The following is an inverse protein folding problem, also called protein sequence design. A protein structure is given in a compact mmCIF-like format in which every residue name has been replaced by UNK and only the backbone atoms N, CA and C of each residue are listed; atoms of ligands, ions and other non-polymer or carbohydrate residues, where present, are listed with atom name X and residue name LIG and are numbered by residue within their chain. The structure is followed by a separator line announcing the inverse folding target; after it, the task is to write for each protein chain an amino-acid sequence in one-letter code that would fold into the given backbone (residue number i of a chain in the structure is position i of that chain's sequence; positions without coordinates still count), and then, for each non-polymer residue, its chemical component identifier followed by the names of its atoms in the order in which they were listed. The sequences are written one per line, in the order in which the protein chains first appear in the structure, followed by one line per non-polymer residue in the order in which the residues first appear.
data_IF_681028234327
#
_entry.id   IF_681028234327
#
_cell.length_a   1.000
_cell.length_b   1.000
_cell.length_c   1.000
_cell.angle_alpha   90.00
_cell.angle_beta   90.00
_cell.angle_gamma   90.00
#
_symmetry.space_group_name_H-M   'P 1'
#
loop_
_entity.id
_entity.type
_entity.pdbx_description
1 polymer ?
#
# COMPACT_ATOMS: atom_id res chain seq x y z
N UNK A 1 -8.85 22.73 -12.01
CA UNK A 1 -9.84 21.60 -12.68
C UNK A 1 -8.65 20.65 -13.21
N UNK A 2 -9.28 19.31 -12.91
CA UNK A 2 -8.44 17.98 -13.44
C UNK A 2 -8.73 17.07 -11.82
N UNK A 3 -9.38 16.68 -11.47
CA UNK A 3 -9.78 15.99 -10.29
C UNK A 3 -10.48 14.41 -10.26
N UNK A 4 -10.09 14.34 -11.94
CA UNK A 4 -11.07 12.84 -12.17
C UNK A 4 -9.92 11.79 -12.81
N UNK A 5 -8.74 11.56 -12.95
CA UNK A 5 -7.70 10.92 -13.42
C UNK A 5 -7.64 9.59 -12.27
N UNK A 6 -7.11 10.18 -11.05
CA UNK A 6 -6.84 9.03 -10.13
C UNK A 6 -7.73 7.75 -9.69
N UNK A 7 -8.86 8.19 -9.65
CA UNK A 7 -10.11 7.50 -9.61
C UNK A 7 -10.56 6.03 -10.62
N UNK A 8 -10.58 7.13 -11.53
CA UNK A 8 -10.40 6.12 -13.12
C UNK A 8 -9.53 5.29 -13.33
N UNK A 9 -8.54 5.43 -12.93
CA UNK A 9 -7.71 4.17 -13.22
C UNK A 9 -7.62 3.49 -11.75
N UNK A 10 -8.07 3.55 -10.81
CA UNK A 10 -8.46 2.15 -9.63
C UNK A 10 -9.47 1.73 -10.55
N UNK A 11 -10.98 2.11 -10.75
CA UNK A 11 -12.02 1.55 -10.85
C UNK A 11 -11.72 0.60 -12.90
N UNK A 12 -10.49 1.00 -13.14
CA UNK A 12 -10.08 0.38 -14.10
C UNK A 12 -9.16 -0.84 -13.79
N UNK A 13 -8.35 -1.04 -12.84
CA UNK A 13 -7.52 -1.71 -12.32
C UNK A 13 -8.20 -3.04 -11.26
N UNK A 14 -9.55 -2.51 -10.59
CA UNK A 14 -10.20 -3.34 -10.17
C UNK A 14 -11.56 -3.90 -11.39
N UNK A 15 -11.90 -3.44 -12.12
CA UNK A 15 -12.87 -4.22 -13.17
C UNK A 15 -12.15 -5.54 -14.06
N UNK A 16 -10.90 -5.71 -13.99
CA UNK A 16 -10.26 -6.45 -14.56
C UNK A 16 -9.93 -7.76 -13.60
N UNK A 17 -9.92 -7.62 -12.36
CA UNK A 17 -9.93 -9.09 -11.22
C UNK A 17 -11.51 -9.65 -11.27
N UNK A 18 -12.50 -8.56 -11.27
CA UNK A 18 -13.74 -9.10 -11.05
C UNK A 18 -14.55 -10.44 -12.19
N UNK A 19 -13.47 -10.25 -13.08
CA UNK A 19 -14.03 -11.13 -14.64
C UNK A 19 -13.36 -12.74 -14.41
N UNK A 20 -13.12 -13.18 -13.63
CA UNK A 20 -12.49 -14.88 -13.15
C UNK A 20 -13.15 -15.39 -12.34
N UNK A 21 -15.05 -15.71 -12.58
CA UNK A 21 -15.46 -16.29 -11.64
C UNK A 21 -16.50 -16.74 -12.26
N UNK A 22 -16.54 -17.12 -13.96
CA UNK A 22 -17.27 -18.29 -13.74
C UNK A 22 -16.48 -19.31 -15.19
N UNK A 23 -16.74 -20.33 -14.43
CA UNK A 23 -16.00 -21.54 -14.83
C UNK A 23 -17.06 -21.51 -16.41
N UNK A 24 -16.16 -21.99 -17.04
CA UNK A 24 -16.26 -22.91 -18.66
C UNK A 24 -15.08 -23.16 -19.31
N UNK A 25 -14.76 -24.84 -19.64
CA UNK A 25 -13.42 -25.11 -19.74
C UNK A 25 -13.32 -24.39 -21.30
N UNK A 26 -12.26 -23.66 -21.19
CA UNK A 26 -11.62 -22.97 -22.13
C UNK A 26 -10.40 -22.76 -21.93
N UNK A 27 -9.00 -23.46 -22.34
CA UNK A 27 -7.69 -23.00 -21.78
C UNK A 27 -7.12 -21.86 -21.73
N UNK A 28 -7.52 -21.10 -21.32
CA UNK A 28 -7.62 -19.45 -20.71
C UNK A 28 -7.16 -18.85 -19.02
N UNK A 29 -7.03 -20.27 -18.32
CA UNK A 29 -6.88 -20.08 -17.17
C UNK A 29 -5.86 -19.14 -16.73
N UNK A 30 -6.06 -17.83 -15.85
CA UNK A 30 -5.41 -17.25 -15.71
C UNK A 30 -3.47 -17.71 -15.00
N UNK A 31 -2.59 -17.53 -16.08
CA UNK A 31 -1.31 -17.88 -15.43
C UNK A 31 -0.37 -16.57 -14.86
N UNK A 32 0.00 -16.81 -13.70
CA UNK A 32 1.22 -16.08 -13.12
C UNK A 32 2.28 -16.25 -14.47
N UNK A 33 2.50 -15.40 -14.01
CA UNK A 33 4.26 -14.69 -14.81
C UNK A 33 5.28 -15.92 -14.68
N UNK A 34 5.97 -16.14 -15.33
CA UNK A 34 7.30 -16.89 -15.24
C UNK A 34 8.05 -15.82 -14.12
N UNK A 35 9.25 -16.33 -13.70
CA UNK A 35 10.59 -15.93 -12.87
C UNK A 35 11.09 -14.97 -13.89
N UNK A 36 11.00 -14.71 -14.86
CA UNK A 36 12.18 -14.13 -16.03
C UNK A 36 11.25 -12.96 -16.30
N UNK A 37 9.78 -13.67 -16.69
CA UNK A 37 8.58 -12.33 -17.15
C UNK A 37 8.48 -11.33 -15.82
N UNK A 38 8.17 -12.01 -14.67
CA UNK A 38 8.34 -11.06 -13.47
C UNK A 38 9.52 -10.33 -13.04
N UNK A 39 10.74 -10.95 -13.24
CA UNK A 39 12.38 -10.32 -13.45
C UNK A 39 11.87 -8.73 -14.32
N UNK A 40 11.73 -9.17 -15.80
CA UNK A 40 11.17 -8.12 -16.23
C UNK A 40 10.37 -6.90 -16.36
N UNK A 41 9.15 -7.54 -15.45
CA UNK A 41 8.52 -6.55 -15.16
C UNK A 41 8.81 -5.44 -13.82
N UNK A 42 9.62 -5.76 -12.92
CA UNK A 42 10.44 -5.64 -11.79
C UNK A 42 11.31 -4.55 -12.48
N UNK A 43 12.17 -4.63 -13.52
CA UNK A 43 12.98 -3.88 -14.17
C UNK A 43 12.46 -2.60 -14.39
N UNK A 44 11.03 -2.49 -14.71
CA UNK A 44 10.46 -1.33 -15.45
C UNK A 44 10.35 -0.17 -14.37
N UNK A 45 10.30 -0.63 -12.81
CA UNK A 45 10.35 0.01 -11.60
C UNK A 45 11.09 0.26 -10.82
N UNK A 46 12.32 -0.92 -11.60
CA UNK A 46 13.25 -0.88 -10.30
C UNK A 46 14.15 0.03 -10.45
N UNK A 47 15.11 0.32 -9.04
CA UNK A 47 16.22 1.63 -8.80
C UNK A 47 15.49 2.48 -7.73
N UNK A 48 16.58 3.50 -7.29
CA UNK A 48 15.53 4.62 -6.71
C UNK A 48 15.70 5.20 -6.79
N UNK A 49 13.97 6.07 -5.89
CA UNK A 49 13.29 7.37 -6.89
C UNK A 49 12.22 7.88 -5.77
N UNK A 50 12.90 9.01 -5.86
CA UNK A 50 12.06 9.57 -4.66
C UNK A 50 10.46 9.68 -4.82
N UNK A 51 9.69 9.91 -4.05
CA UNK A 51 8.67 9.78 -4.04
C UNK A 51 7.52 10.19 -2.85
N UNK A 52 5.96 10.81 -3.44
CA UNK A 52 5.37 11.16 -2.08
C UNK A 52 4.56 10.06 -1.78
N UNK A 53 4.18 10.22 -0.32
CA UNK A 53 3.14 9.72 0.18
C UNK A 53 1.91 10.36 0.60
N UNK A 54 0.85 10.41 0.15
CA UNK A 54 -0.53 11.35 -0.10
C UNK A 54 -1.50 10.10 0.88
N UNK A 55 -1.56 10.41 2.00
CA UNK A 55 -2.57 10.61 3.35
C UNK A 55 -3.97 10.86 2.83
N UNK A 56 -4.93 10.18 3.69
CA UNK A 56 -6.05 10.76 3.28
C UNK A 56 -6.63 11.78 4.35
N UNK A 57 -6.68 12.87 3.70
CA UNK A 57 -7.05 13.95 4.21
C UNK A 57 -8.47 14.05 4.93
N UNK A 58 -9.00 12.97 5.17
CA UNK A 58 -10.64 13.14 5.93
C UNK A 58 -10.42 11.81 6.22
N UNK A 59 -11.43 11.36 6.93
CA UNK A 59 -11.95 10.17 7.26
C UNK A 59 -12.86 9.15 6.45
N UNK A 60 -12.96 9.85 4.70
CA UNK A 60 -13.64 9.36 3.97
C UNK A 60 -12.88 8.75 2.72
N UNK A 61 -11.27 8.54 3.52
CA UNK A 61 -10.09 8.45 1.99
C UNK A 61 -9.96 9.41 0.80
N UNK A 62 -10.59 10.98 1.07
CA UNK A 62 -9.99 11.77 0.45
C UNK A 62 -8.74 12.06 0.41
N UNK A 63 -8.41 11.93 -0.67
CA UNK A 63 -6.46 12.07 -0.40
C UNK A 63 -6.44 13.83 -1.32
N UNK A 64 -5.45 14.54 -0.35
CA UNK A 64 -5.16 16.15 -0.77
C UNK A 64 -3.58 16.28 -0.76
N UNK A 65 -3.16 16.64 -1.47
CA UNK A 65 -1.73 17.31 -2.06
C UNK A 65 -1.19 17.66 -0.53
N UNK A 66 -1.78 18.57 0.04
CA UNK A 66 -1.22 19.50 1.65
C UNK A 66 -0.93 17.90 2.46
N UNK A 67 -1.74 17.06 2.63
CA UNK A 67 -1.59 15.92 3.03
C UNK A 67 -0.33 14.87 3.09
N UNK A 68 0.58 15.01 2.14
CA UNK A 68 1.70 14.29 1.55
C UNK A 68 3.18 14.47 2.28
N UNK A 69 3.94 13.24 2.30
CA UNK A 69 5.13 13.81 2.97
C UNK A 69 5.97 13.15 1.77
N UNK A 70 7.67 13.50 1.41
CA UNK A 70 8.70 13.37 0.52
C UNK A 70 9.67 12.40 0.87
N UNK A 71 9.67 11.34 0.61
CA UNK A 71 10.68 10.48 0.98
C UNK A 71 10.93 9.59 -0.39
N UNK A 72 12.02 8.56 -0.32
CA UNK A 72 12.40 7.97 -1.36
C UNK A 72 11.90 6.48 -1.18
N UNK A 73 11.61 5.96 -2.50
CA UNK A 73 11.67 4.33 -2.64
C UNK A 73 12.59 3.90 -3.24
N UNK A 74 13.25 2.67 -2.94
CA UNK A 74 14.36 1.60 -3.26
C UNK A 74 13.64 0.65 -3.31
N UNK A 75 13.58 0.00 -4.67
CA UNK A 75 12.85 -1.32 -5.96
C UNK A 75 13.94 -1.93 -6.51
N UNK A 76 14.54 -3.18 -5.60
CA UNK A 76 15.48 -4.53 -6.07
C UNK A 76 14.74 -5.68 -7.13
N UNK A 77 15.11 -5.41 -8.31
CA UNK A 77 14.15 -6.24 -9.10
C UNK A 77 14.90 -7.71 -8.82
N UNK A 78 16.01 -7.98 -8.49
CA UNK A 78 16.35 -9.57 -8.20
C UNK A 78 15.32 -10.26 -7.40
N UNK A 79 15.38 -9.39 -6.09
CA UNK A 79 14.38 -10.48 -4.98
C UNK A 79 13.23 -9.81 -4.86
N UNK A 80 12.99 -9.10 -5.62
CA UNK A 80 11.73 -8.38 -5.87
C UNK A 80 11.50 -7.08 -4.57
N UNK A 81 11.98 -6.95 -3.66
CA UNK A 81 11.69 -6.24 -2.60
C UNK A 81 11.69 -4.95 -3.01
N UNK A 82 10.88 -3.80 -2.14
CA UNK A 82 10.89 -2.89 -2.03
C UNK A 82 11.18 -1.97 0.16
N UNK A 83 12.11 -1.01 -0.25
CA UNK A 83 12.11 -0.24 0.96
C UNK A 83 11.60 1.55 0.98
N UNK A 84 10.90 1.90 1.62
CA UNK A 84 10.63 3.37 1.66
C UNK A 84 11.66 4.02 2.83
N UNK A 85 12.59 4.73 2.83
CA UNK A 85 13.45 5.46 3.51
C UNK A 85 12.56 6.38 4.91
N UNK A 86 12.93 6.49 5.48
CA UNK A 86 11.87 7.50 6.80
C UNK A 86 10.75 7.83 6.28
N UNK A 87 10.12 6.24 6.37
CA UNK A 87 8.30 6.11 6.46
C UNK A 87 8.39 7.05 7.80
N UNK A 88 7.10 7.62 7.40
CA UNK A 88 6.64 8.54 8.63
C UNK A 88 5.87 8.24 9.77
N UNK A 89 6.03 6.77 10.59
CA UNK A 89 4.95 6.46 11.35
C UNK A 89 3.97 7.48 12.40
N UNK A 90 4.68 8.43 12.85
CA UNK A 90 4.35 9.04 13.51
C UNK A 90 3.00 9.86 13.19
N UNK A 91 2.99 10.04 11.67
CA UNK A 91 1.78 11.08 10.66
C UNK A 91 0.30 10.22 10.73
N UNK A 92 1.01 9.04 10.89
CA UNK A 92 -0.85 7.82 11.09
C UNK A 92 -1.76 8.41 12.35
N UNK A 93 -0.39 8.46 13.41
CA UNK A 93 -1.60 9.04 14.95
C UNK A 93 -2.91 9.54 14.65
N UNK A 94 -2.75 10.64 13.71
CA UNK A 94 -3.85 11.57 13.58
C UNK A 94 -5.37 10.85 12.81
N UNK A 95 -4.92 9.61 12.97
CA UNK A 95 -6.15 8.24 11.98
C UNK A 95 -5.91 7.62 12.80
N UNK A 96 -6.00 6.84 14.17
CA UNK A 96 -6.13 6.61 15.28
C UNK A 96 -6.83 6.71 15.96
N UNK A 97 -8.39 6.23 16.14
CA UNK A 97 -9.30 6.32 17.13
C UNK A 97 -9.15 6.45 18.37
N UNK A 98 -8.23 5.24 18.80
CA UNK A 98 -8.12 5.24 20.39
C UNK A 98 -7.21 6.05 20.84
N UNK A 99 -7.34 7.24 21.61
CA UNK A 99 -6.32 8.16 22.34
C UNK A 99 -4.84 7.62 22.66
N UNK A 100 -4.81 6.11 23.51
CA UNK A 100 -3.51 5.45 23.99
C UNK A 100 -2.91 5.44 23.07
N UNK A 101 -3.37 4.84 21.49
CA UNK A 101 -2.59 3.90 20.52
C UNK A 101 -1.86 5.57 19.71
N UNK A 102 -2.46 6.59 19.30
CA UNK A 102 -2.72 7.54 18.62
C UNK A 102 -1.47 8.02 19.35
N UNK A 103 -1.39 8.89 20.43
CA UNK A 103 -0.33 8.92 21.62
C UNK A 103 0.89 8.24 20.95
N UNK A 104 0.56 6.95 21.45
CA UNK A 104 1.51 5.45 20.84
C UNK A 104 2.45 6.31 19.89
N UNK A 105 1.51 5.83 18.63
CA UNK A 105 2.02 6.06 17.26
C UNK A 105 2.53 7.76 17.16
N UNK A 106 2.22 8.79 17.69
CA UNK A 106 3.18 10.08 17.45
C UNK A 106 4.13 10.16 18.05
N UNK A 107 4.85 9.15 18.56
CA UNK A 107 6.20 8.88 19.37
C UNK A 107 6.96 8.32 18.72
N UNK A 108 6.44 7.49 17.79
CA UNK A 108 7.52 6.31 16.99
C UNK A 108 7.99 7.43 16.21
N UNK A 109 9.66 7.38 15.95
CA UNK A 109 10.47 7.76 14.73
C UNK A 109 10.07 7.24 13.70
N UNK A 110 10.84 8.25 12.89
CA UNK A 110 10.44 7.57 11.35
C UNK A 110 11.13 6.58 10.87
N UNK A 111 10.67 5.50 10.10
CA UNK A 111 11.69 3.84 10.33
C UNK A 111 10.98 3.90 8.61
N UNK A 112 12.56 2.74 8.33
CA UNK A 112 12.38 2.38 7.09
C UNK A 112 11.27 1.29 6.72
N UNK A 113 9.92 1.07 6.43
CA UNK A 113 9.34 0.44 5.68
C UNK A 113 9.63 -0.76 4.54
N UNK A 114 9.49 -2.04 4.90
CA UNK A 114 9.89 -2.73 3.48
C UNK A 114 8.35 -3.44 2.77
N UNK A 115 8.85 -4.28 1.53
CA UNK A 115 8.15 -5.05 1.36
C UNK A 115 8.51 -6.05 0.36
N UNK A 116 7.30 -6.57 -0.44
CA UNK A 116 7.55 -7.47 -1.78
C UNK A 116 6.61 -6.92 -2.41
N UNK A 117 6.94 -7.23 -3.89
CA UNK A 117 6.63 -7.21 -5.16
C UNK A 117 6.03 -8.10 -5.98
N UNK A 118 4.77 -8.63 -5.75
CA UNK A 118 4.72 -10.55 -6.74
C UNK A 118 4.09 -9.49 -8.14
N UNK A 119 4.53 -10.06 -9.41
CA UNK A 119 4.15 -9.56 -10.85
C UNK A 119 2.97 -10.24 -10.43
N UNK A 120 1.80 -10.23 -11.29
CA UNK A 120 0.39 -10.59 -11.47
C UNK A 120 0.58 -10.88 -13.22
N UNK A 121 0.83 -9.88 -13.60
CA UNK A 121 0.79 -10.24 -14.88
C UNK A 121 2.30 -10.51 -15.40
N UNK A 122 2.36 -10.78 -16.92
CA UNK A 122 3.25 -11.25 -17.97
C UNK A 122 4.14 -9.83 -18.94
N UNK A 123 3.12 -9.18 -18.96
CA UNK A 123 3.02 -7.78 -20.50
C UNK A 123 3.27 -6.44 -19.72
N UNK A 124 2.16 -6.37 -18.74
CA UNK A 124 1.84 -5.10 -17.31
C UNK A 124 2.73 -5.26 -16.31
N UNK A 125 3.43 -4.02 -15.91
CA UNK A 125 3.99 -4.41 -14.59
C UNK A 125 2.63 -3.65 -13.30
N UNK A 126 2.06 -5.01 -13.16
CA UNK A 126 0.87 -4.55 -11.95
C UNK A 126 1.53 -6.02 -10.93
N UNK A 127 1.58 -5.47 -10.00
CA UNK A 127 2.22 -6.40 -8.51
C UNK A 127 1.21 -6.38 -7.59
N UNK A 128 1.00 -7.61 -6.74
CA UNK A 128 0.25 -7.83 -5.56
C UNK A 128 1.14 -7.66 -4.61
N UNK A 129 1.26 -6.87 -3.40
CA UNK A 129 2.06 -6.10 -2.45
C UNK A 129 2.10 -6.85 -1.00
N UNK A 130 3.13 -7.29 -0.53
CA UNK A 130 3.19 -7.68 0.58
C UNK A 130 4.40 -6.78 1.59
N UNK A 131 3.66 -5.67 2.15
CA UNK A 131 4.14 -5.11 2.89
C UNK A 131 4.87 -5.55 4.75
N UNK A 132 5.54 -5.67 4.84
CA UNK A 132 5.98 -5.96 6.37
C UNK A 132 5.87 -5.25 7.34
N UNK A 133 5.54 -5.42 8.61
CA UNK A 133 5.01 -5.17 9.65
C UNK A 133 6.31 -3.92 10.50
N UNK A 134 6.07 -3.05 11.16
CA UNK A 134 6.43 -2.12 11.68
C UNK A 134 6.39 -2.75 13.02
N UNK A 135 7.80 -3.09 13.83
CA UNK A 135 7.73 -3.17 15.02
C UNK A 135 8.26 -1.61 15.82
N UNK A 136 7.95 -1.47 17.44
CA UNK A 136 8.51 -0.53 17.95
C UNK A 136 7.85 -0.29 19.41
N UNK A 137 8.26 0.43 20.27
CA UNK A 137 8.54 0.12 22.06
C UNK A 137 7.56 1.02 22.51
N UNK A 138 7.40 0.96 23.87
CA UNK A 138 6.74 2.12 24.18
C UNK A 138 7.86 2.49 25.32
N UNK A 139 7.71 3.82 26.19
CA UNK A 139 8.57 4.00 27.48
C UNK A 139 8.58 3.11 28.15
N UNK A 140 7.65 2.43 28.76
CA UNK A 140 7.97 1.32 29.47
C UNK A 140 8.55 -0.12 28.84
N UNK A 141 9.05 -0.36 27.94
CA UNK A 141 9.65 -1.45 27.38
C UNK A 141 8.57 -2.56 26.41
N UNK A 142 7.59 -2.04 26.09
CA UNK A 142 6.14 -3.04 26.06
C UNK A 142 6.82 -3.04 24.30
N UNK A 143 6.54 -4.15 23.39
CA UNK A 143 6.71 -4.55 22.09
C UNK A 143 4.97 -4.43 21.35
N UNK A 144 5.56 -3.37 20.47
CA UNK A 144 3.66 -3.13 19.69
C UNK A 144 4.65 -3.64 18.64
N UNK A 145 3.42 -3.78 17.92
CA UNK A 145 3.49 -4.03 15.74
C UNK A 145 2.32 -3.37 15.30
N UNK A 146 3.33 -2.81 14.26
CA UNK A 146 1.83 -1.85 13.22
C UNK A 146 1.81 -2.73 12.13
N UNK A 147 0.92 -3.48 11.87
CA UNK A 147 1.05 -4.59 11.15
C UNK A 147 0.03 -3.58 9.72
N UNK A 148 0.72 -3.97 8.33
CA UNK A 148 0.14 -3.72 7.20
C UNK A 148 -0.82 -4.76 6.13
N UNK A 149 -2.04 -5.11 6.31
CA UNK A 149 -2.85 -5.66 5.36
C UNK A 149 -2.52 -6.06 3.58
N UNK A 150 -2.78 -6.99 3.68
CA UNK A 150 -2.78 -7.39 2.01
C UNK A 150 -4.46 -7.95 2.15
N UNK A 151 -5.02 -6.69 1.94
CA UNK A 151 -6.75 -6.79 1.90
C UNK A 151 -6.89 -7.07 0.34
N UNK A 152 -7.95 -7.53 -0.13
CA UNK A 152 -8.29 -7.86 -1.40
C UNK A 152 -8.44 -6.57 -1.90
N UNK A 153 -7.97 -5.85 -3.24
CA UNK A 153 -8.07 -5.21 -3.84
C UNK A 153 -6.94 -4.00 -3.55
N UNK A 154 -6.94 -4.22 -2.35
CA UNK A 154 -5.72 -2.64 -1.84
C UNK A 154 -4.46 -3.04 -1.59
N UNK A 155 -3.72 -4.42 -1.84
CA UNK A 155 -2.41 -4.86 -1.58
C UNK A 155 -1.91 -4.85 -3.28
N UNK A 156 -1.55 -3.38 -3.73
CA UNK A 156 -1.48 -3.53 -4.93
C UNK A 156 -0.53 -2.47 -5.08
N UNK A 157 0.13 -2.77 -6.48
CA UNK A 157 1.27 -1.73 -7.28
C UNK A 157 1.18 -1.57 -8.28
N UNK A 158 1.03 -0.47 -9.52
CA UNK A 158 0.93 -0.70 -11.01
C UNK A 158 1.82 0.65 -10.97
N UNK A 159 2.52 0.10 -12.90
CA UNK A 159 3.47 1.37 -13.54
C UNK A 159 2.27 1.50 -14.32
N UNK A 160 1.62 2.69 -15.09
CA UNK A 160 1.56 3.82 -15.92
C UNK A 160 2.63 3.82 -17.21
N UNK A 161 2.93 3.17 -17.73
CA UNK A 161 3.84 3.14 -18.58
C UNK A 161 3.30 4.47 -19.84
N UNK A 162 2.37 5.08 -19.97
CA UNK A 162 2.21 6.11 -20.52
C UNK A 162 2.09 7.26 -19.73
N UNK A 163 2.21 7.49 -18.95
CA UNK A 163 2.49 8.57 -17.60
C UNK A 163 3.60 8.39 -16.94
N UNK A 164 3.98 7.23 -17.24
CA UNK A 164 5.67 6.98 -16.67
C UNK A 164 5.36 7.15 -14.45
N UNK A 165 4.34 6.60 -14.10
CA UNK A 165 4.04 6.88 -12.77
C UNK A 165 4.07 5.49 -12.13
N UNK A 166 4.37 5.42 -11.04
CA UNK A 166 4.04 4.14 -10.49
C UNK A 166 3.23 4.86 -9.10
N UNK A 167 2.54 3.31 -8.87
CA UNK A 167 1.33 4.03 -7.74
C UNK A 167 1.64 2.32 -6.62
N UNK A 168 1.84 2.92 -5.41
CA UNK A 168 2.37 1.94 -4.18
C UNK A 168 0.96 1.97 -2.82
N UNK A 169 -0.27 1.00 -3.17
CA UNK A 169 -0.87 0.92 -2.03
C UNK A 169 -0.39 0.65 -0.68
N UNK A 170 -0.56 1.27 0.17
CA UNK A 170 -0.42 0.94 1.65
C UNK A 170 -1.02 0.92 2.53
N UNK A 171 -1.61 -0.37 3.22
CA UNK A 171 -3.15 -0.51 4.24
C UNK A 171 -2.43 -0.52 6.01
N UNK A 172 -2.34 0.79 6.67
CA UNK A 172 -2.02 -0.25 7.62
C UNK A 172 -3.35 -0.61 8.19
N UNK A 173 -3.59 -1.35 8.99
CA UNK A 173 -4.39 -2.40 9.37
C UNK A 173 -4.66 -2.74 11.13
N UNK A 174 -3.76 -2.84 12.23
CA UNK A 174 -3.95 -3.14 13.23
C UNK A 174 -3.37 -3.08 13.67
N UNK A 175 -2.81 -2.44 14.93
CA UNK A 175 -1.86 -2.37 16.00
C UNK A 175 -1.70 -3.86 17.01
N UNK A 176 -0.66 -4.40 17.29
CA UNK A 176 -1.04 -5.49 18.16
C UNK A 176 0.18 -5.10 19.18
N UNK A 177 -0.56 -5.40 20.45
CA UNK A 177 0.23 -5.53 21.54
C UNK A 177 0.87 -7.41 22.23
N UNK A 178 2.09 -7.17 21.67
CA UNK A 178 2.20 -9.01 21.68
C UNK A 178 1.65 -9.78 20.75
N UNK A 179 0.71 -10.31 20.99
CA UNK A 179 -0.09 -11.46 20.82
C UNK A 179 -1.63 -10.76 20.45
N UNK A 180 -1.71 -9.60 20.94
CA UNK A 180 -3.52 -9.19 21.25
C UNK A 180 -3.52 -8.15 20.26
N UNK A 181 -4.28 -8.10 19.32
CA UNK A 181 -4.75 -7.59 18.21
C UNK A 181 -5.47 -6.04 18.46
N UNK A 182 -5.48 -4.89 18.55
CA UNK A 182 -6.08 -3.94 18.59
C UNK A 182 -6.98 -3.68 17.47
N UNK A 183 -8.15 -4.24 17.43
CA UNK A 183 -8.77 -3.87 16.25
C UNK A 183 -9.52 -2.75 16.00
N UNK A 184 -9.82 -2.26 14.61
CA UNK A 184 -10.70 -1.46 13.70
C UNK A 184 -9.38 0.35 14.20
N UNK A 185 -8.16 0.01 14.16
CA UNK A 185 -7.42 1.22 14.18
C UNK A 185 -7.57 2.03 13.56
N UNK A 186 -7.52 1.59 11.98
CA UNK A 186 -7.36 2.55 10.97
C UNK A 186 -8.39 2.35 10.04
N UNK A 187 -9.74 1.79 10.40
CA UNK A 187 -11.07 1.53 9.89
C UNK A 187 -11.64 3.18 9.65
N UNK A 188 -12.05 3.19 8.34
CA UNK A 188 -13.14 5.00 8.08
C UNK A 188 -13.82 4.00 7.50
N UNK A 189 -15.45 4.60 8.05
CA UNK A 189 -16.75 4.52 7.59
C UNK A 189 -16.70 5.32 6.30
N UNK A 190 -17.60 4.67 5.00
CA UNK A 190 -17.88 5.26 4.03
C UNK A 190 -19.55 4.65 3.89
N UNK A 191 -20.37 6.01 4.40
CA UNK A 191 -21.87 5.85 4.09
C UNK A 191 -22.51 4.75 4.59
N UNK A 192 -22.92 3.70 3.50
CA UNK A 192 -24.25 2.96 4.24
C UNK A 192 -23.02 1.58 3.31
N UNK A 193 -22.07 1.46 3.02
CA UNK A 193 -21.11 0.10 2.66
C UNK A 193 -20.51 -0.41 3.42
N UNK A 194 -20.31 -0.06 5.09
CA UNK A 194 -19.39 -0.31 5.75
C UNK A 194 -18.55 -0.19 6.10
N UNK A 195 -17.38 0.01 6.79
CA UNK A 195 -15.91 0.22 6.95
C UNK A 195 -15.45 -0.20 5.86
N UNK A 196 -14.41 0.89 5.69
CA UNK A 196 -13.15 1.05 4.24
C UNK A 196 -11.86 0.36 5.16
N UNK A 197 -10.47 -0.14 4.84
CA UNK A 197 -9.47 0.23 5.16
C UNK A 197 -8.85 1.92 4.81
N UNK A 198 -8.13 2.16 5.66
CA UNK A 198 -7.11 3.71 5.29
C UNK A 198 -6.45 2.95 4.55
N UNK A 199 -6.48 3.61 3.58
CA UNK A 199 -5.21 3.43 2.11
C UNK A 199 -4.43 4.86 2.33
N UNK A 200 -3.45 4.78 2.14
CA UNK A 200 -2.21 5.37 1.79
C UNK A 200 -1.32 5.33 0.36
N UNK A 201 -1.22 6.23 -0.44
CA UNK A 201 -0.85 5.94 -1.60
C UNK A 201 0.50 6.91 -1.79
N UNK A 202 1.86 5.80 -2.32
CA UNK A 202 3.32 6.29 -2.30
C UNK A 202 3.22 6.09 -4.63
N UNK A 203 3.33 7.50 -4.41
CA UNK A 203 3.53 7.92 -6.40
C UNK A 203 5.12 8.33 -6.43
N UNK A 204 5.67 7.85 -7.62
CA UNK A 204 6.85 8.49 -8.30
C UNK A 204 6.25 8.52 -9.82
N UNK A 205 7.41 9.57 -10.23
CA UNK A 205 7.57 9.39 -11.91
C UNK A 205 8.63 8.86 -12.19
N UNK A 206 8.62 8.14 -13.38
CA UNK A 206 10.36 7.41 -13.14
C UNK A 206 10.33 8.35 -14.68
#
# INVERSE_FOLDING_TARGET
MKKITLFSILAVLFAAMSFTSCNSSSDNGFQLPTKQEAYQMMLQVGGTHQCGILFPADKNNNIQEKDSFVTSISINPSDSTYRISNFPVKLLAKYVKNEKYSKLISEVPNQTLSGKLHSLDATTPFFYTQTYNITFKDEQNNNYTLAFYALNGYAAAGFDKSKQNFLLYLTPGAIYNGTEMVNDVFKTTVGTYGSVPYIMVLTFKK
#
